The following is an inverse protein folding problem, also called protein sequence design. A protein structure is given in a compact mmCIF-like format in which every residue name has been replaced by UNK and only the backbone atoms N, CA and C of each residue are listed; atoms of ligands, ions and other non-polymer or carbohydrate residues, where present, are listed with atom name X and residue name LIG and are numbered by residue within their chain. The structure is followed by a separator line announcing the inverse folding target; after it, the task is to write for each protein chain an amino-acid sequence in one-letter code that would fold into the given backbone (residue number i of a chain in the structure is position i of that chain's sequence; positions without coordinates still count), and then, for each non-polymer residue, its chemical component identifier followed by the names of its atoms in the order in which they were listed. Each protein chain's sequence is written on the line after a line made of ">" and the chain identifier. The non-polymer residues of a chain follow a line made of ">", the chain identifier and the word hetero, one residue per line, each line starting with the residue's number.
data_IF_364910189320
#
_entry.id   IF_364910189320
#
_cell.length_a   1.000
_cell.length_b   1.000
_cell.length_c   1.000
_cell.angle_alpha   90.00
_cell.angle_beta   90.00
_cell.angle_gamma   90.00
#
_symmetry.space_group_name_H-M   'P 1'
#
loop_
_entity.id
_entity.type
_entity.pdbx_description
1 polymer ?
#
# COMPACT_ATOMS: atom_id res chain seq x y z
N UNK A 1 -13.46 1.70 -55.62
CA UNK A 1 -12.17 2.20 -54.74
C UNK A 1 -10.67 2.31 -55.55
N UNK A 2 -9.96 3.57 -55.55
CA UNK A 2 -8.89 3.73 -56.87
C UNK A 2 -8.17 3.41 -55.62
N UNK A 3 -6.72 2.48 -55.21
CA UNK A 3 -5.71 2.23 -54.11
C UNK A 3 -4.99 2.96 -54.60
N UNK A 4 -4.02 3.91 -54.03
CA UNK A 4 -3.12 4.66 -54.23
C UNK A 4 -1.90 3.63 -54.59
N UNK A 5 -1.16 3.73 -56.04
CA UNK A 5 -0.29 2.73 -55.97
C UNK A 5 1.47 3.43 -55.72
N UNK A 6 1.22 4.44 -54.39
CA UNK A 6 2.28 5.08 -54.11
C UNK A 6 2.31 4.52 -52.62
N UNK A 7 1.15 3.78 -51.99
CA UNK A 7 1.13 2.82 -50.52
C UNK A 7 2.70 1.88 -50.56
N UNK A 8 3.25 2.37 -49.52
CA UNK A 8 4.53 1.84 -49.11
C UNK A 8 6.36 2.28 -50.05
N UNK A 9 5.61 2.86 -51.09
CA UNK A 9 6.65 3.51 -51.88
C UNK A 9 7.31 4.83 -51.91
N UNK A 10 6.19 5.62 -51.11
CA UNK A 10 6.17 6.86 -50.36
C UNK A 10 6.98 7.41 -49.04
N UNK A 11 8.35 7.83 -48.68
CA UNK A 11 9.00 8.49 -47.57
C UNK A 11 10.67 7.79 -47.52
N UNK A 12 10.80 8.11 -46.23
CA UNK A 12 12.61 8.16 -45.85
C UNK A 12 12.30 6.58 -45.70
N UNK A 13 13.29 6.14 -46.37
CA UNK A 13 13.72 4.61 -46.03
C UNK A 13 13.96 4.16 -44.72
N UNK A 14 13.31 3.49 -43.96
CA UNK A 14 13.20 2.82 -42.45
C UNK A 14 14.77 2.40 -42.42
N UNK A 15 16.08 2.91 -41.69
CA UNK A 15 16.64 2.48 -41.27
C UNK A 15 16.60 1.23 -40.70
N UNK A 16 17.06 -0.02 -40.58
CA UNK A 16 17.25 -1.40 -40.28
C UNK A 16 17.72 -1.31 -39.07
N UNK A 17 17.75 -1.65 -37.67
CA UNK A 17 18.10 -1.53 -36.56
C UNK A 17 18.77 -3.08 -35.88
N UNK A 18 19.95 -3.15 -35.94
CA UNK A 18 20.49 -4.50 -35.65
C UNK A 18 20.14 -4.70 -34.23
N UNK A 19 18.83 -5.28 -33.45
CA UNK A 19 18.51 -5.62 -32.57
C UNK A 19 19.22 -6.94 -31.52
N UNK A 20 20.03 -7.25 -32.48
CA UNK A 20 20.69 -8.21 -31.94
C UNK A 20 22.20 -7.52 -31.37
N UNK A 21 22.72 -6.57 -31.81
CA UNK A 21 23.87 -5.77 -31.45
C UNK A 21 23.48 -5.21 -29.96
N UNK A 22 21.95 -5.02 -29.95
CA UNK A 22 21.67 -4.11 -28.43
C UNK A 22 21.39 -5.42 -26.90
N UNK A 23 21.58 -6.35 -27.88
CA UNK A 23 21.84 -7.89 -26.85
C UNK A 23 23.28 -7.93 -26.18
N UNK A 24 24.13 -7.47 -26.64
CA UNK A 24 25.44 -7.01 -26.80
C UNK A 24 25.78 -6.08 -26.18
N UNK A 25 25.31 -5.15 -25.74
CA UNK A 25 25.51 -4.22 -24.51
C UNK A 25 24.88 -4.32 -23.89
N UNK A 26 25.59 -4.45 -22.54
CA UNK A 26 25.66 -4.30 -21.10
C UNK A 26 24.66 -3.61 -20.57
N UNK A 27 23.58 -3.82 -19.61
CA UNK A 27 22.52 -3.10 -19.35
C UNK A 27 22.84 -1.52 -18.76
N UNK A 28 24.01 -1.71 -17.90
CA UNK A 28 24.34 -0.61 -17.39
C UNK A 28 24.54 0.61 -18.52
N UNK A 29 25.03 0.48 -19.55
CA UNK A 29 25.35 1.46 -21.03
C UNK A 29 24.01 1.69 -21.91
N UNK A 30 22.67 0.96 -21.36
CA UNK A 30 21.67 1.37 -22.06
C UNK A 30 20.38 1.82 -21.11
N UNK A 31 20.98 2.33 -20.15
CA UNK A 31 19.80 2.72 -19.01
C UNK A 31 19.28 4.42 -19.23
N UNK A 32 19.51 5.25 -20.23
CA UNK A 32 18.86 5.96 -20.85
C UNK A 32 18.69 6.02 -22.59
N UNK A 33 17.83 6.63 -23.17
CA UNK A 33 17.66 6.91 -24.62
C UNK A 33 19.30 7.18 -25.20
N UNK A 34 19.63 8.11 -24.92
CA UNK A 34 21.32 8.81 -25.10
C UNK A 34 22.39 7.70 -24.84
N UNK A 35 22.64 7.05 -24.11
CA UNK A 35 23.13 5.83 -23.96
C UNK A 35 22.83 4.54 -24.91
N UNK A 36 21.73 4.24 -25.62
CA UNK A 36 21.24 3.46 -26.27
C UNK A 36 21.58 4.29 -28.05
N UNK A 37 21.12 5.37 -27.98
CA UNK A 37 21.58 6.11 -29.58
C UNK A 37 23.47 6.27 -29.29
N UNK A 38 23.97 6.34 -28.35
CA UNK A 38 25.48 6.21 -28.37
C UNK A 38 26.03 4.61 -29.07
N UNK A 39 25.29 3.83 -28.00
CA UNK A 39 25.65 2.39 -28.54
C UNK A 39 25.17 1.88 -29.58
N UNK A 40 24.13 2.17 -30.24
CA UNK A 40 23.74 1.64 -31.29
C UNK A 40 23.99 2.97 -32.91
N UNK A 41 24.63 3.60 -31.97
CA UNK A 41 24.60 4.86 -33.29
C UNK A 41 23.47 5.59 -34.07
N UNK A 42 22.65 5.39 -33.03
CA UNK A 42 21.66 6.37 -33.67
C UNK A 42 20.67 7.40 -33.17
N UNK A 43 19.72 8.62 -34.01
CA UNK A 43 19.20 9.52 -33.54
C UNK A 43 18.22 8.87 -32.58
N UNK A 44 17.98 9.98 -31.45
CA UNK A 44 16.74 9.74 -30.42
C UNK A 44 15.60 9.55 -31.05
N UNK A 45 15.41 10.48 -32.07
CA UNK A 45 13.78 10.54 -32.73
C UNK A 45 13.80 8.92 -32.78
N UNK A 46 14.70 8.22 -33.48
CA UNK A 46 14.57 6.89 -34.42
C UNK A 46 14.30 5.79 -33.09
N UNK A 47 15.06 6.10 -31.84
CA UNK A 47 14.54 5.31 -30.60
C UNK A 47 13.53 5.26 -30.30
N UNK A 48 12.94 6.62 -30.63
CA UNK A 48 11.63 6.89 -29.69
C UNK A 48 10.72 6.35 -30.71
N UNK A 49 10.86 6.60 -32.56
CA UNK A 49 10.34 5.43 -33.05
C UNK A 49 9.63 4.02 -32.74
N UNK A 50 10.92 3.56 -32.12
CA UNK A 50 11.36 1.93 -31.52
C UNK A 50 10.34 1.65 -30.55
N UNK A 51 10.42 2.29 -29.70
CA UNK A 51 9.63 2.50 -28.65
C UNK A 51 8.41 2.64 -28.40
N UNK A 52 7.74 3.17 -29.73
CA UNK A 52 6.29 3.45 -30.13
C UNK A 52 5.88 2.70 -30.99
N UNK A 53 6.81 1.90 -31.98
CA UNK A 53 6.59 0.57 -32.57
C UNK A 53 6.54 -0.58 -31.70
N UNK A 54 7.09 -0.79 -30.36
CA UNK A 54 6.83 -2.04 -29.95
C UNK A 54 8.21 -2.85 -29.91
N UNK A 55 9.42 -2.45 -30.80
CA UNK A 55 10.12 -2.84 -31.25
C UNK A 55 11.26 -2.64 -30.06
N UNK A 56 11.47 -1.82 -28.93
CA UNK A 56 12.24 -1.54 -27.93
C UNK A 56 10.97 -1.41 -26.79
N UNK A 57 11.27 -1.68 -25.82
CA UNK A 57 10.51 -1.77 -24.36
C UNK A 57 11.37 -0.97 -23.27
N UNK A 58 10.38 0.14 -22.97
CA UNK A 58 11.53 0.52 -21.10
C UNK A 58 10.54 -0.35 -20.35
N UNK A 59 11.93 -0.61 -19.80
CA UNK A 59 12.21 -1.17 -17.94
C UNK A 59 12.39 -0.89 -17.19
N UNK A 60 11.72 -0.66 -15.92
CA UNK A 60 11.67 -0.03 -14.91
C UNK A 60 12.49 -1.30 -14.03
N UNK A 61 13.34 -1.74 -13.17
CA UNK A 61 13.83 -2.63 -12.21
C UNK A 61 13.75 -1.81 -10.98
N UNK A 62 12.95 -2.49 -10.10
CA UNK A 62 12.68 -1.79 -8.81
C UNK A 62 13.92 -2.95 -7.83
N UNK A 63 14.15 -2.59 -6.54
CA UNK A 63 15.34 -3.26 -5.95
C UNK A 63 14.30 -4.22 -5.34
N UNK A 64 14.48 -5.79 -5.18
CA UNK A 64 13.47 -6.38 -4.51
C UNK A 64 14.23 -6.57 -3.02
N UNK A 65 13.85 -7.76 -2.20
CA UNK A 65 14.57 -8.19 -1.09
C UNK A 65 14.87 -9.02 -1.41
N UNK A 66 16.22 -9.25 -0.64
CA UNK A 66 16.96 -10.68 -0.58
C UNK A 66 16.39 -11.70 -0.17
N UNK A 67 16.01 -13.00 -0.77
CA UNK A 67 15.26 -13.90 -0.05
C UNK A 67 16.61 -15.51 0.08
N UNK A 68 16.61 -15.60 1.46
CA UNK A 68 17.71 -16.40 1.44
C UNK A 68 16.23 -17.67 1.26
N UNK A 69 17.27 -19.10 0.72
CA UNK A 69 16.70 -20.49 0.34
C UNK A 69 15.58 -20.79 1.27
N UNK A 70 15.57 -21.01 2.75
CA UNK A 70 14.76 -20.74 3.45
C UNK A 70 13.80 -19.56 3.97
N UNK A 71 13.99 -18.51 3.30
CA UNK A 71 12.51 -17.57 2.87
C UNK A 71 11.79 -18.33 1.65
N UNK A 72 12.60 -18.62 0.62
CA UNK A 72 11.95 -19.23 -0.66
C UNK A 72 11.02 -20.24 -0.40
N UNK A 73 11.35 -21.21 0.41
CA UNK A 73 10.68 -22.43 0.84
C UNK A 73 9.55 -22.44 1.88
N UNK A 74 10.12 -21.45 2.88
CA UNK A 74 8.47 -20.66 3.67
C UNK A 74 7.63 -20.15 2.87
N UNK A 75 7.59 -19.17 1.63
CA UNK A 75 6.97 -18.37 0.94
C UNK A 75 6.35 -19.47 -0.02
N UNK A 76 7.14 -20.75 -0.95
CA UNK A 76 6.64 -21.56 -1.19
C UNK A 76 5.82 -21.96 -0.34
N UNK A 77 5.75 -22.87 0.28
CA UNK A 77 4.95 -23.71 1.72
C UNK A 77 3.41 -22.69 1.74
N UNK A 78 4.01 -21.37 2.16
CA UNK A 78 2.97 -20.28 2.50
C UNK A 78 1.66 -20.62 1.51
N UNK A 79 1.91 -20.39 -0.07
CA UNK A 79 1.53 -20.55 -1.46
C UNK A 79 0.81 -21.94 -1.26
N UNK A 80 1.35 -23.34 -1.12
CA UNK A 80 0.86 -24.16 -1.24
C UNK A 80 -0.13 -24.44 -0.13
N UNK A 81 0.23 -24.02 1.24
CA UNK A 81 -0.80 -24.05 1.96
C UNK A 81 -2.00 -23.17 1.79
N UNK A 82 -1.86 -22.18 0.82
CA UNK A 82 -3.21 -21.15 0.66
C UNK A 82 -4.43 -21.70 -0.46
N UNK A 83 -3.64 -23.10 -1.44
CA UNK A 83 -4.61 -24.12 -2.49
C UNK A 83 -5.30 -25.20 -1.08
N UNK A 84 -6.83 -24.97 -1.91
CA UNK A 84 -7.87 -25.86 -1.24
C UNK A 84 -7.36 -26.99 -2.15
N UNK A 85 -6.93 -28.40 -1.27
CA UNK A 85 -6.41 -29.83 -1.56
C UNK A 85 -7.88 -30.68 -1.23
N UNK A 86 -9.09 -29.96 -1.02
CA UNK A 86 -10.03 -31.38 -1.01
C UNK A 86 -10.65 -31.22 -2.54
N UNK A 87 -10.53 -30.00 -3.39
CA UNK A 87 -10.53 -29.78 -4.70
C UNK A 87 -9.10 -30.02 -5.96
N UNK A 88 -8.79 -31.46 -6.00
CA UNK A 88 -7.82 -32.10 -6.72
C UNK A 88 -7.50 -31.92 -7.74
N UNK A 89 -8.74 -31.83 -8.19
CA UNK A 89 -8.42 -32.00 -9.87
C UNK A 89 -9.06 -31.02 -10.28
N UNK A 90 -9.54 -29.58 -9.41
CA UNK A 90 -9.71 -28.42 -9.98
C UNK A 90 -9.52 -27.44 -8.47
N UNK A 91 -7.95 -27.18 -8.59
CA UNK A 91 -7.20 -26.32 -7.53
C UNK A 91 -7.14 -25.11 -7.44
N UNK A 92 -8.24 -24.94 -6.23
CA UNK A 92 -8.32 -23.44 -6.30
C UNK A 92 -7.90 -22.81 -4.91
N UNK A 93 -7.55 -21.41 -4.67
CA UNK A 93 -6.67 -20.74 -3.77
C UNK A 93 -8.07 -20.64 -2.39
N UNK A 94 -8.00 -20.71 -1.49
CA UNK A 94 -8.90 -20.30 -0.35
C UNK A 94 -9.56 -19.15 -0.68
N UNK A 95 -10.88 -18.94 -0.28
CA UNK A 95 -11.17 -17.29 -0.76
C UNK A 95 -10.97 -16.31 0.56
N UNK A 96 -10.04 -16.48 1.31
CA UNK A 96 -9.67 -15.86 2.93
C UNK A 96 -10.65 -14.88 3.30
N UNK A 97 -12.44 -15.25 3.46
CA UNK A 97 -13.34 -14.58 4.17
C UNK A 97 -12.98 -14.41 5.68
N UNK A 98 -12.49 -16.00 6.01
CA UNK A 98 -11.97 -15.72 7.66
C UNK A 98 -10.79 -15.07 7.96
N UNK A 99 -10.59 -14.45 6.73
CA UNK A 99 -8.90 -13.34 7.00
C UNK A 99 -9.27 -12.14 7.64
N UNK A 100 -8.53 -11.63 8.31
CA UNK A 100 -8.61 -10.04 8.54
C UNK A 100 -6.82 -9.59 8.37
N UNK A 101 -6.79 -8.41 7.59
CA UNK A 101 -5.51 -8.35 7.45
C UNK A 101 -4.69 -6.81 7.91
N UNK A 102 -4.13 -6.86 8.90
CA UNK A 102 -3.63 -5.72 9.26
C UNK A 102 -1.82 -5.20 9.25
N UNK A 103 -1.92 -3.93 8.96
CA UNK A 103 -0.27 -3.16 8.73
C UNK A 103 -0.49 -2.09 9.12
N UNK A 104 0.86 -1.17 9.19
CA UNK A 104 0.97 0.01 9.93
C UNK A 104 1.38 1.13 8.35
N UNK A 105 0.91 2.00 8.17
CA UNK A 105 1.31 2.56 7.62
C UNK A 105 1.18 4.65 7.67
N UNK A 106 2.81 5.39 7.40
CA UNK A 106 2.84 6.74 7.56
C UNK A 106 2.03 7.23 6.69
N UNK A 107 0.69 8.10 7.07
CA UNK A 107 0.09 8.70 6.00
C UNK A 107 1.12 10.42 6.46
N UNK A 108 1.18 10.99 5.13
CA UNK A 108 1.64 12.41 5.17
C UNK A 108 0.75 13.77 5.30
N UNK A 109 0.64 14.45 5.76
CA UNK A 109 -0.19 15.54 5.52
C UNK A 109 -0.26 15.83 4.69
N UNK A 110 0.97 16.18 3.89
CA UNK A 110 1.26 16.81 2.56
C UNK A 110 2.17 15.93 0.97
N UNK A 111 1.92 16.11 -0.10
CA UNK A 111 2.37 15.56 -1.06
C UNK A 111 3.74 16.89 -1.57
N UNK A 112 4.44 15.86 -1.22
CA UNK A 112 6.19 16.41 -2.28
C UNK A 112 5.98 17.50 -2.55
N UNK A 113 5.31 16.86 -4.15
CA UNK A 113 5.02 17.68 -5.65
C UNK A 113 3.42 17.29 -5.64
N UNK A 114 2.91 17.96 -5.98
CA UNK A 114 1.24 18.07 -6.38
C UNK A 114 1.39 18.63 -7.67
N UNK A 115 0.67 18.60 -8.57
CA UNK A 115 0.41 18.42 -9.91
C UNK A 115 -0.95 18.96 -10.29
N UNK A 116 -1.06 20.51 -10.99
CA UNK A 116 -2.23 21.05 -11.47
C UNK A 116 -2.44 21.35 -12.68
N UNK A 117 -3.82 21.48 -13.31
CA UNK A 117 -4.00 22.00 -14.35
C UNK A 117 -5.04 23.12 -14.52
N UNK A 118 -4.03 24.17 -14.39
CA UNK A 118 -4.34 25.59 -14.44
C UNK A 118 -5.00 26.19 -16.02
N UNK A 119 -5.75 26.93 -15.52
CA UNK A 119 -6.12 27.94 -16.84
C UNK A 119 -4.79 29.06 -17.09
N UNK A 120 -4.72 29.38 -18.54
CA UNK A 120 -3.34 30.46 -18.65
C UNK A 120 -3.29 31.78 -18.12
N UNK A 121 -4.28 32.16 -17.41
CA UNK A 121 -4.53 33.23 -16.53
C UNK A 121 -4.32 32.89 -15.01
N UNK A 122 -4.45 31.68 -14.42
CA UNK A 122 -4.43 31.61 -13.58
C UNK A 122 -3.48 30.97 -12.63
N UNK A 123 -2.84 32.03 -11.67
CA UNK A 123 -1.39 32.15 -11.03
C UNK A 123 -1.27 30.74 -10.16
N UNK A 124 0.05 30.49 -10.35
CA UNK A 124 0.70 29.32 -9.93
C UNK A 124 0.41 29.18 -8.63
N UNK A 125 0.00 27.96 -7.73
CA UNK A 125 -0.33 27.57 -6.31
C UNK A 125 1.18 27.54 -5.31
N UNK A 126 0.95 28.34 -4.60
CA UNK A 126 2.43 28.85 -4.18
C UNK A 126 1.99 27.84 -2.95
N UNK A 127 3.00 26.97 -2.48
CA UNK A 127 3.56 26.02 -1.83
C UNK A 127 4.57 26.03 -0.86
N UNK A 128 4.39 25.89 0.45
CA UNK A 128 5.83 26.35 1.27
C UNK A 128 5.96 25.68 2.24
N UNK A 129 6.94 24.99 3.07
CA UNK A 129 7.13 23.93 4.12
C UNK A 129 8.73 24.41 4.46
N UNK A 130 8.85 24.25 5.88
CA UNK A 130 10.20 24.68 6.60
C UNK A 130 11.43 24.15 5.72
N UNK A 131 10.96 22.45 5.56
CA UNK A 131 11.43 21.60 5.21
C UNK A 131 10.94 20.47 4.57
N UNK A 132 10.97 20.22 3.11
CA UNK A 132 10.19 18.98 2.54
C UNK A 132 10.48 17.75 2.98
N UNK A 133 11.78 17.49 3.57
CA UNK A 133 12.56 15.83 4.17
C UNK A 133 11.48 16.11 5.52
N UNK A 134 10.97 17.03 5.91
CA UNK A 134 9.98 16.71 7.38
C UNK A 134 8.61 17.57 7.28
N UNK A 135 7.95 16.80 6.04
CA UNK A 135 6.35 16.64 6.14
C UNK A 135 5.81 15.99 7.30
N UNK A 136 4.82 16.56 8.04
CA UNK A 136 4.17 15.86 9.20
C UNK A 136 3.58 14.85 8.24
N UNK A 137 3.95 13.75 9.45
CA UNK A 137 2.99 12.28 9.33
C UNK A 137 2.56 11.61 10.37
N UNK A 138 1.58 10.98 10.24
CA UNK A 138 1.29 10.17 11.48
C UNK A 138 0.82 8.97 11.19
N UNK A 139 1.45 7.94 11.75
CA UNK A 139 1.37 6.24 11.35
C UNK A 139 -0.26 5.61 11.93
N UNK A 140 -0.70 4.99 11.43
CA UNK A 140 -1.83 4.19 11.08
C UNK A 140 -1.88 2.67 11.50
N UNK A 141 -2.46 2.22 12.45
CA UNK A 141 -2.67 1.14 12.09
C UNK A 141 -4.18 0.62 11.40
N UNK A 142 -4.08 0.47 9.94
CA UNK A 142 -4.88 -0.22 8.96
C UNK A 142 -5.72 -1.54 9.32
N UNK A 143 -7.08 -1.72 9.33
CA UNK A 143 -7.25 -2.95 9.29
C UNK A 143 -8.51 -3.26 7.91
N UNK A 144 -8.42 -4.50 7.88
CA UNK A 144 -9.34 -4.73 6.63
C UNK A 144 -9.65 -6.22 6.29
N UNK A 145 -10.93 -6.53 5.92
CA UNK A 145 -10.75 -8.19 5.38
C UNK A 145 -11.76 -8.23 3.56
N UNK A 146 -11.64 -9.33 3.87
CA UNK A 146 -12.81 -8.94 2.08
C UNK A 146 -14.17 -8.88 1.81
N UNK A 147 -14.88 -8.06 1.55
CA UNK A 147 -15.97 -7.41 1.39
C UNK A 147 -16.42 -8.78 0.86
N UNK A 148 -18.30 -8.76 1.74
CA UNK A 148 -19.46 -10.15 1.35
C UNK A 148 -20.34 -9.33 0.70
N UNK A 149 -21.00 -10.18 -0.28
CA UNK A 149 -21.75 -9.58 -1.13
C UNK A 149 -22.89 -11.00 -0.96
N UNK A 150 -24.24 -10.54 -1.16
CA UNK A 150 -25.44 -11.77 -1.24
C UNK A 150 -26.10 -11.14 -1.97
N UNK A 151 -26.87 -11.97 -3.26
CA UNK A 151 -28.09 -11.14 -4.19
C UNK A 151 -27.15 -10.06 -4.95
N UNK A 152 -26.30 -9.69 -5.06
CA UNK A 152 -25.33 -8.41 -5.38
C UNK A 152 -25.65 -7.49 -4.28
N UNK A 153 -26.19 -7.77 -3.59
CA UNK A 153 -25.90 -6.51 -2.23
C UNK A 153 -25.12 -6.61 -1.02
N UNK A 154 -23.78 -5.66 -1.00
CA UNK A 154 -22.23 -6.01 -0.04
C UNK A 154 -23.58 -6.05 1.42
N UNK A 155 -23.16 -7.26 2.16
CA UNK A 155 -23.31 -7.57 3.60
C UNK A 155 -22.46 -6.99 4.47
N UNK A 156 -21.17 -7.43 4.03
CA UNK A 156 -20.27 -6.60 4.95
C UNK A 156 -19.16 -6.25 4.12
N UNK A 157 -18.24 -4.69 3.85
CA UNK A 157 -17.87 -3.82 2.71
C UNK A 157 -16.21 -4.03 3.32
N UNK A 158 -16.23 -4.64 4.50
CA UNK A 158 -14.28 -5.34 4.71
C UNK A 158 -13.70 -4.26 5.22
N UNK A 159 -14.53 -3.00 5.56
CA UNK A 159 -13.60 -1.84 5.89
C UNK A 159 -14.06 -2.15 7.49
N UNK A 160 -12.75 -2.79 8.29
CA UNK A 160 -12.83 -2.76 9.81
C UNK A 160 -12.29 -1.44 10.82
N UNK A 161 -11.52 -0.40 9.95
CA UNK A 161 -11.03 0.54 10.70
C UNK A 161 -9.71 0.83 10.07
N UNK A 162 -9.06 2.18 10.84
CA UNK A 162 -8.03 2.61 10.10
C UNK A 162 -7.45 3.66 11.91
N UNK A 163 -6.65 2.93 12.33
CA UNK A 163 -6.34 3.29 13.76
C UNK A 163 -5.19 4.52 13.95
N UNK A 164 -5.38 5.69 14.36
CA UNK A 164 -4.08 6.13 14.66
C UNK A 164 -3.70 6.31 15.80
N UNK A 165 -1.96 6.10 15.51
CA UNK A 165 -0.93 5.60 16.29
C UNK A 165 -0.85 7.13 17.54
N UNK A 166 -1.46 7.48 17.88
CA UNK A 166 -1.56 8.81 18.96
C UNK A 166 -1.77 8.30 20.34
N UNK A 167 -1.46 9.47 21.40
CA UNK A 167 -1.64 9.78 22.79
C UNK A 167 -2.34 10.55 23.10
N UNK A 168 -3.00 10.97 24.02
CA UNK A 168 -3.58 12.49 24.82
C UNK A 168 -3.01 12.93 25.28
N UNK A 169 -2.30 13.84 25.67
CA UNK A 169 -1.50 14.19 27.16
C UNK A 169 -1.88 15.94 27.59
N UNK A 170 -1.95 15.82 28.72
CA UNK A 170 -1.77 17.43 29.27
C UNK A 170 -0.92 18.10 28.70
N UNK A 171 -1.46 19.56 28.24
CA UNK A 171 -0.45 20.48 27.89
C UNK A 171 0.18 21.19 28.62
N UNK A 172 1.73 20.99 28.61
CA UNK A 172 2.38 21.44 29.68
C UNK A 172 2.34 23.18 29.69
N UNK A 173 2.10 24.29 28.81
CA UNK A 173 2.26 24.93 28.67
C UNK A 173 0.76 25.80 27.39
N UNK A 174 0.35 26.80 27.79
CA UNK A 174 -0.51 27.19 26.95
C UNK A 174 -0.09 28.03 25.98
N UNK A 175 -0.57 28.41 24.69
CA UNK A 175 -0.43 28.45 23.43
C UNK A 175 -1.56 29.96 23.07
N UNK A 176 -1.05 31.06 22.97
CA UNK A 176 -1.93 31.91 22.92
C UNK A 176 -2.88 32.07 21.44
N UNK A 177 -1.42 31.80 20.49
CA UNK A 177 -1.50 31.87 18.91
C UNK A 177 -2.86 30.79 18.67
N UNK A 178 -2.73 29.68 19.04
CA UNK A 178 -3.74 28.38 19.04
C UNK A 178 -4.89 28.61 20.21
N UNK A 179 -5.15 29.27 20.93
CA UNK A 179 -5.97 29.21 22.26
C UNK A 179 -5.78 28.33 23.34
N UNK A 180 -4.55 27.39 22.98
CA UNK A 180 -4.46 25.97 23.92
C UNK A 180 -3.78 26.87 25.39
N UNK A 181 -4.79 26.36 26.78
CA UNK A 181 -4.45 26.39 28.13
C UNK A 181 -3.57 25.65 28.80
N UNK A 182 -3.27 25.78 29.22
CA UNK A 182 -2.27 24.53 30.43
C UNK A 182 -3.17 23.54 30.50
N UNK A 183 -2.81 21.77 30.83
CA UNK A 183 -3.88 20.77 31.10
C UNK A 183 -4.76 20.47 29.48
N UNK A 184 -5.21 21.38 28.76
CA UNK A 184 -5.47 20.82 27.52
C UNK A 184 -5.16 19.70 27.19
N UNK A 185 -5.88 18.76 26.37
CA UNK A 185 -5.34 17.63 26.08
C UNK A 185 -4.69 17.45 24.70
N UNK A 186 -3.86 17.70 24.05
CA UNK A 186 -3.25 17.60 23.05
C UNK A 186 -2.45 16.16 22.34
N UNK A 187 -2.99 15.74 21.32
CA UNK A 187 -2.51 14.95 20.57
C UNK A 187 -1.56 14.98 20.17
N UNK A 188 -0.36 13.57 20.35
CA UNK A 188 1.09 13.28 20.40
C UNK A 188 1.00 11.76 19.29
N UNK A 189 1.55 11.92 18.41
CA UNK A 189 1.87 10.87 17.84
C UNK A 189 2.85 10.29 18.57
N UNK A 190 2.36 8.68 18.42
CA UNK A 190 3.43 7.74 19.23
C UNK A 190 4.55 7.04 18.07
N UNK A 191 6.40 7.75 18.87
CA UNK A 191 7.05 7.89 17.92
C UNK A 191 8.06 6.36 17.86
N UNK A 192 7.54 5.68 19.39
CA UNK A 192 8.09 3.92 19.31
C UNK A 192 7.08 3.15 19.78
N UNK A 193 6.99 2.14 18.14
CA UNK A 193 6.11 1.44 18.15
C UNK A 193 6.72 0.14 18.52
N UNK A 194 6.01 0.21 20.10
CA UNK A 194 6.35 -1.04 20.57
C UNK A 194 5.45 -2.41 20.98
N UNK A 195 6.11 -4.11 21.33
CA UNK A 195 4.87 -4.74 20.92
C UNK A 195 3.70 -4.25 22.05
N UNK A 196 3.51 -3.54 23.63
CA UNK A 196 3.27 -3.40 24.11
C UNK A 196 2.26 -2.33 23.71
N UNK A 197 2.55 -1.38 22.82
CA UNK A 197 1.35 -0.32 22.25
C UNK A 197 0.89 -0.92 20.90
N UNK A 198 1.12 -2.16 20.44
CA UNK A 198 0.45 -2.93 19.90
C UNK A 198 -0.43 -3.80 19.98
N UNK A 199 -0.12 -4.20 21.23
CA UNK A 199 -1.23 -5.16 21.84
C UNK A 199 -2.07 -4.39 22.90
N UNK A 200 -2.08 -3.38 22.90
CA UNK A 200 -3.23 -2.45 23.43
C UNK A 200 -3.83 -1.77 22.42
N UNK A 201 -3.29 -1.80 20.74
CA UNK A 201 -4.57 -1.22 20.05
C UNK A 201 -5.08 -2.26 19.48
N UNK A 202 -4.39 -3.67 19.51
CA UNK A 202 -5.18 -4.64 19.13
C UNK A 202 -6.57 -5.28 20.24
N UNK A 203 -6.04 -5.40 21.54
CA UNK A 203 -7.15 -5.44 22.38
C UNK A 203 -8.16 -4.33 22.61
N UNK A 204 -7.99 -3.26 22.96
CA UNK A 204 -8.89 -2.37 23.09
C UNK A 204 -9.46 -1.17 21.57
N UNK A 205 -8.85 -1.88 20.42
CA UNK A 205 -9.40 -1.04 19.55
C UNK A 205 -9.76 -1.76 17.73
N UNK A 206 -8.80 -2.74 17.79
CA UNK A 206 -8.83 -3.80 16.74
C UNK A 206 -9.77 -4.94 17.13
N UNK A 207 -9.79 -5.35 18.19
CA UNK A 207 -10.63 -6.57 19.07
C UNK A 207 -12.05 -6.12 18.80
N UNK A 208 -12.71 -5.14 18.97
CA UNK A 208 -13.75 -4.19 19.52
C UNK A 208 -14.11 -4.23 17.77
N UNK A 209 -13.66 -3.34 17.24
CA UNK A 209 -14.35 -3.12 16.00
C UNK A 209 -14.63 -4.30 14.72
N UNK A 210 -13.49 -5.44 14.92
CA UNK A 210 -14.08 -6.83 14.53
C UNK A 210 -15.11 -7.43 14.37
N UNK A 211 -15.39 -7.18 16.05
CA UNK A 211 -16.87 -7.61 16.73
C UNK A 211 -18.09 -6.98 16.62
N UNK A 212 -17.38 -5.52 16.13
CA UNK A 212 -18.99 -4.22 15.49
C UNK A 212 -18.89 -4.57 14.33
N UNK A 213 -18.37 -5.10 13.71
CA UNK A 213 -18.37 -4.72 12.32
C UNK A 213 -18.64 -6.12 11.35
N UNK A 214 -18.28 -7.65 12.03
CA UNK A 214 -18.47 -8.96 11.70
C UNK A 214 -19.34 -9.37 11.36
N UNK A 215 -19.94 -9.55 10.00
CA UNK A 215 -21.12 -10.18 10.44
C UNK A 215 -21.57 -11.59 10.94
N UNK A 216 -22.48 -11.53 11.67
CA UNK A 216 -23.36 -11.89 12.97
C UNK A 216 -23.73 -13.66 13.07
N UNK A 217 -23.42 -13.71 11.61
CA UNK A 217 -24.16 -15.20 11.00
C UNK A 217 -22.44 -16.11 10.93
N UNK A 218 -21.44 -15.64 10.73
CA UNK A 218 -20.02 -16.04 11.03
C UNK A 218 -19.23 -16.28 12.20
N UNK A 219 -20.51 -15.19 13.44
CA UNK A 219 -19.59 -15.69 14.47
C UNK A 219 -19.46 -17.19 15.32
N UNK A 220 -18.04 -17.30 15.97
CA UNK A 220 -17.93 -18.94 16.05
C UNK A 220 -17.38 -19.51 15.44
N UNK A 221 -17.04 -19.22 13.88
CA UNK A 221 -15.95 -20.13 12.68
C UNK A 221 -14.65 -18.88 13.44
N UNK A 222 -13.31 -19.38 13.36
CA UNK A 222 -12.48 -18.74 13.24
C UNK A 222 -11.91 -18.16 12.24
N UNK A 223 -11.26 -16.92 13.18
CA UNK A 223 -11.08 -15.47 12.15
C UNK A 223 -9.51 -15.31 12.38
N UNK A 224 -8.58 -15.44 11.31
CA UNK A 224 -7.15 -15.32 11.18
C UNK A 224 -7.24 -13.87 10.95
N UNK A 225 -6.24 -13.33 11.92
CA UNK A 225 -5.55 -12.06 11.77
C UNK A 225 -4.59 -11.82 10.99
N UNK A 226 -3.99 -12.12 9.96
CA UNK A 226 -2.60 -11.70 9.22
C UNK A 226 -2.12 -10.69 9.49
N UNK A 227 -0.73 -10.55 10.30
CA UNK A 227 0.48 -9.59 10.48
C UNK A 227 1.85 -9.70 9.67
N UNK A 228 2.43 -9.17 9.64
CA UNK A 228 3.77 -9.36 9.10
C UNK A 228 4.82 -9.82 10.35
N UNK A 229 6.09 -9.63 9.91
CA UNK A 229 7.05 -10.55 11.38
C UNK A 229 7.94 -9.68 12.31
N UNK A 230 7.30 -8.36 12.00
CA UNK A 230 7.98 -7.35 12.76
C UNK A 230 8.03 -7.49 14.23
N UNK A 231 9.42 -6.65 14.73
CA UNK A 231 9.44 -7.63 16.05
C UNK A 231 8.66 -7.02 16.82
N UNK A 232 8.09 -5.92 16.71
CA UNK A 232 6.79 -5.05 17.00
C UNK A 232 5.29 -5.32 17.45
N UNK A 233 5.37 -6.77 16.22
CA UNK A 233 3.76 -7.53 16.58
C UNK A 233 3.90 -8.22 17.78
N UNK A 234 2.85 -8.65 17.52
CA UNK A 234 2.32 -9.90 18.98
C UNK A 234 2.45 -11.26 19.08
N UNK A 235 2.88 -12.15 19.39
CA UNK A 235 3.41 -13.03 19.27
C UNK A 235 2.14 -14.21 19.09
N UNK A 236 1.95 -15.29 18.40
CA UNK A 236 0.63 -16.15 18.34
C UNK A 236 0.07 -16.72 19.73
N UNK A 237 0.97 -16.70 20.93
CA UNK A 237 0.61 -17.41 22.23
C UNK A 237 0.41 -15.93 23.25
N UNK A 238 0.69 -14.71 22.52
CA UNK A 238 -0.07 -13.54 23.78
C UNK A 238 -0.93 -14.02 24.46
N UNK A 239 -0.58 -13.83 26.14
CA UNK A 239 -1.52 -14.31 26.89
C UNK A 239 -2.97 -13.41 26.83
N UNK A 240 -2.77 -11.98 27.07
CA UNK A 240 -3.99 -10.83 27.41
C UNK A 240 -4.24 -10.78 25.87
N UNK A 241 -4.17 -10.82 24.71
CA UNK A 241 -4.56 -10.93 23.44
C UNK A 241 -5.51 -12.26 23.09
N UNK A 242 -4.84 -13.58 23.63
CA UNK A 242 -5.45 -14.68 23.64
C UNK A 242 -6.91 -14.81 24.46
N UNK A 243 -6.84 -14.25 25.52
CA UNK A 243 -8.05 -13.93 26.60
C UNK A 243 -9.19 -13.17 25.49
N UNK A 244 -8.89 -11.86 25.55
CA UNK A 244 -9.13 -10.71 24.78
C UNK A 244 -10.34 -11.34 23.15
N UNK A 245 -9.43 -12.03 22.54
CA UNK A 245 -10.26 -12.84 21.26
C UNK A 245 -11.06 -13.71 21.43
N UNK A 246 -11.34 -14.28 22.45
CA UNK A 246 -12.00 -14.94 22.61
C UNK A 246 -13.67 -14.50 23.36
N UNK A 247 -13.65 -13.30 23.28
CA UNK A 247 -14.68 -12.97 24.15
C UNK A 247 -15.97 -12.31 23.23
N UNK A 248 -17.24 -12.51 23.52
CA UNK A 248 -18.34 -12.18 22.63
C UNK A 248 -18.62 -13.09 21.90
N UNK A 249 -18.30 -15.00 22.28
CA UNK A 249 -18.33 -15.90 21.22
C UNK A 249 -17.52 -16.04 20.01
N UNK A 250 -16.20 -14.86 20.01
CA UNK A 250 -15.49 -15.05 18.76
C UNK A 250 -14.30 -15.55 18.77
N UNK A 251 -13.73 -16.36 17.63
CA UNK A 251 -12.90 -17.23 18.27
C UNK A 251 -11.67 -16.71 17.13
N UNK A 252 -11.05 -15.63 17.26
CA UNK A 252 -9.82 -14.76 16.69
C UNK A 252 -8.48 -15.36 17.10
N UNK A 253 -7.87 -15.57 16.18
CA UNK A 253 -6.23 -16.11 16.27
C UNK A 253 -5.61 -15.35 15.23
N UNK A 254 -4.34 -14.73 15.80
CA UNK A 254 -3.02 -14.58 15.14
C UNK A 254 -2.05 -15.49 14.30
N UNK A 255 -2.24 -15.36 12.69
CA UNK A 255 -1.41 -15.91 11.82
C UNK A 255 -0.01 -15.11 11.51
N UNK A 256 1.15 -15.41 11.06
CA UNK A 256 1.71 -14.86 10.42
C UNK A 256 2.07 -14.96 8.92
N UNK A 257 2.48 -13.87 8.30
CA UNK A 257 2.33 -13.97 6.76
C UNK A 257 4.10 -14.45 6.82
N UNK A 258 4.04 -15.17 5.63
CA UNK A 258 5.44 -15.45 5.32
C UNK A 258 6.75 -14.62 5.40
N UNK A 259 8.41 -14.20 5.81
CA UNK A 259 9.24 -13.36 6.33
C UNK A 259 9.04 -13.07 4.59
N UNK A 260 9.84 -11.77 4.99
CA UNK A 260 10.34 -11.10 3.63
C UNK A 260 9.14 -10.91 2.07
N UNK A 261 7.79 -10.63 2.43
CA UNK A 261 7.06 -11.31 1.64
C UNK A 261 5.93 -9.98 1.69
N UNK A 262 6.13 -9.01 0.76
CA UNK A 262 5.33 -7.63 0.91
C UNK A 262 4.22 -7.94 -0.29
N UNK A 263 4.65 -8.74 -1.56
CA UNK A 263 3.73 -9.11 -2.39
C UNK A 263 2.71 -9.84 -1.73
N UNK A 264 2.17 -10.44 -0.33
CA UNK A 264 1.11 -11.43 0.07
C UNK A 264 0.97 -10.39 0.95
N UNK A 265 1.16 -9.46 1.57
CA UNK A 265 0.16 -8.11 2.86
C UNK A 265 -0.47 -7.47 1.19
N UNK A 266 -1.68 -7.65 1.21
CA UNK A 266 -2.92 -7.27 0.90
C UNK A 266 -2.75 -5.30 0.63
N UNK A 267 -2.53 -5.14 2.09
CA UNK A 267 -2.64 -3.78 2.75
C UNK A 267 -1.34 -2.72 1.40
N UNK A 268 -0.52 -3.13 1.31
CA UNK A 268 0.64 -2.66 0.21
C UNK A 268 0.19 -3.14 -0.98
N UNK A 269 -0.02 -3.71 -1.32
CA UNK A 269 -0.92 -4.21 -2.66
C UNK A 269 -1.80 -3.08 -3.81
N UNK A 270 -2.09 -1.63 -3.20
CA UNK A 270 -2.62 -0.64 -3.22
C UNK A 270 -4.05 -0.04 -2.68
N UNK A 271 -3.93 -0.50 -1.72
CA UNK A 271 -5.04 -0.14 -0.63
C UNK A 271 -4.47 0.96 0.39
N UNK A 272 -3.49 1.31 0.60
CA UNK A 272 -2.37 2.13 1.16
C UNK A 272 -2.27 3.28 0.44
N UNK A 273 -2.45 3.30 -0.91
CA UNK A 273 -2.05 3.92 -1.90
C UNK A 273 -3.54 4.92 -2.00
N UNK A 274 -4.60 4.03 -2.41
CA UNK A 274 -5.97 4.38 -2.60
C UNK A 274 -6.47 5.34 -1.34
N UNK A 275 -6.27 4.66 -0.40
CA UNK A 275 -6.54 5.58 0.52
C UNK A 275 -5.66 7.00 0.75
N UNK A 276 -4.31 6.86 0.72
CA UNK A 276 -3.69 8.03 0.96
C UNK A 276 -3.39 8.85 -0.20
N UNK A 277 -4.12 8.46 -1.41
CA UNK A 277 -4.66 9.31 -2.42
C UNK A 277 -5.85 10.10 -2.50
N UNK A 278 -6.98 9.67 -1.43
CA UNK A 278 -8.48 10.07 -1.19
C UNK A 278 -8.28 11.38 -0.27
N UNK A 279 -7.46 11.12 0.96
CA UNK A 279 -6.67 11.57 2.05
C UNK A 279 -6.46 12.89 1.54
N UNK A 280 -5.70 13.04 0.38
CA UNK A 280 -4.65 14.68 -0.09
C UNK A 280 -5.81 14.89 -0.63
N UNK A 281 -6.95 14.69 -1.33
CA UNK A 281 -7.87 15.25 -1.36
C UNK A 281 -9.03 15.80 -0.59
N UNK A 282 -8.89 15.87 0.55
CA UNK A 282 -9.25 16.23 1.57
C UNK A 282 -8.97 17.33 2.42
N UNK A 283 -7.31 17.96 1.69
CA UNK A 283 -6.80 19.44 2.17
C UNK A 283 -6.64 19.01 4.01
N UNK A 284 -6.58 18.07 4.62
CA UNK A 284 -5.94 18.39 5.65
C UNK A 284 -5.05 19.69 6.03
N UNK A 285 -5.23 20.24 7.05
CA UNK A 285 -3.87 21.02 7.53
C UNK A 285 -3.21 21.11 8.76
N UNK A 286 -3.68 20.15 9.02
CA UNK A 286 -3.38 19.94 10.52
C UNK A 286 -2.70 18.58 10.81
N UNK A 287 -2.17 17.78 11.96
CA UNK A 287 -2.44 16.35 12.23
C UNK A 287 -3.57 15.71 12.84
N UNK A 288 -4.77 17.03 13.30
CA UNK A 288 -5.58 16.60 13.66
C UNK A 288 -6.65 16.46 13.25
N UNK A 289 -6.15 17.45 11.79
CA UNK A 289 -7.33 17.01 10.80
C UNK A 289 -6.58 15.71 9.97
N UNK A 290 -5.42 15.49 10.01
CA UNK A 290 -5.30 14.28 9.02
C UNK A 290 -5.94 12.69 9.50
N UNK A 291 -6.37 12.81 10.93
CA UNK A 291 -7.11 11.51 11.82
C UNK A 291 -8.56 11.67 10.83
N UNK A 292 -9.38 12.16 10.59
CA UNK A 292 -10.85 11.94 10.18
C UNK A 292 -10.50 12.09 8.54
N UNK A 293 -9.37 12.87 8.06
CA UNK A 293 -8.97 12.58 6.44
C UNK A 293 -8.93 11.46 6.44
N UNK A 294 -7.77 10.60 6.80
CA UNK A 294 -7.45 9.00 6.64
C UNK A 294 -9.25 8.37 7.32
N UNK A 295 -9.30 8.64 8.23
CA UNK A 295 -10.95 7.46 8.98
C UNK A 295 -11.97 7.31 8.12
N UNK A 296 -12.12 8.47 7.68
CA UNK A 296 -13.60 8.17 6.43
C UNK A 296 -13.18 7.86 5.47
N UNK A 297 -12.26 7.77 5.09
CA UNK A 297 -11.95 6.78 3.64
C UNK A 297 -12.04 5.46 3.80
N UNK A 298 -12.10 5.04 5.14
CA UNK A 298 -12.04 3.84 5.22
C UNK A 298 -13.34 3.32 5.92
#
# INVERSE_FOLDING_TARGET
>A
MISSLKKGRVGRKVTPVDLEALRNIPLKQRMTIEDVCTALGMSKWTIQRYLKKGYLRRHSSSIKPYLTEANKRSRLQWCVDMVNRELLDDPRFKELYDFVFIDEKWFYLHQKNERYYLLPEEDEPHRTCKNKNYIPRLMFLCVCAQPRFRDGNCIFDGRIGCFPLVRYEPAMRGNERTGRVRGDLVMKPITSITRDVIRDFMINQVLPAIRAKWPREYVGKPIFIQQDNAPSHLKLDDPDFCEAAKLGGFDIRIIYQSPNSLDFNILDLNFFRAIQAIQYKKNAKTMEDLVPAVQQVI
#
